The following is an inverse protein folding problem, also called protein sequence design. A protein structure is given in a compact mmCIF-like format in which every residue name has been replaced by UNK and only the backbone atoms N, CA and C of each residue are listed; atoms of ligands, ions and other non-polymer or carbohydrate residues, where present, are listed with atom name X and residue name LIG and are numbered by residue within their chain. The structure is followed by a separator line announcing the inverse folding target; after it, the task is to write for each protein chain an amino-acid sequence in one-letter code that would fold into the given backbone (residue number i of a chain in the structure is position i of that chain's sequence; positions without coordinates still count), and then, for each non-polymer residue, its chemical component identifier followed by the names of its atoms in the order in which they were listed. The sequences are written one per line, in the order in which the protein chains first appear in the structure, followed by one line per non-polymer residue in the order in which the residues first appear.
data_IF_844687555043
#
_entry.id   IF_844687555043
#
_cell.length_a   1.000
_cell.length_b   1.000
_cell.length_c   1.000
_cell.angle_alpha   90.00
_cell.angle_beta   90.00
_cell.angle_gamma   90.00
#
_symmetry.space_group_name_H-M   'P 1'
#
loop_
_entity.id
_entity.type
_entity.pdbx_description
1 polymer ?
#
# COMPACT_ATOMS: atom_id res chain seq x y z
N UNK A 1 -32.90 7.34 28.36
CA UNK A 1 -32.56 8.63 27.35
C UNK A 1 -31.38 8.78 26.68
N UNK A 2 -31.55 9.02 25.87
CA UNK A 2 -30.37 8.98 24.55
C UNK A 2 -29.23 10.19 24.75
N UNK A 3 -28.59 10.41 25.10
CA UNK A 3 -27.79 11.37 24.82
C UNK A 3 -26.80 11.16 23.95
N UNK A 4 -27.09 12.22 22.80
CA UNK A 4 -26.75 12.29 21.55
C UNK A 4 -25.36 13.05 21.57
N UNK A 5 -24.47 12.90 21.62
CA UNK A 5 -23.12 13.81 21.57
C UNK A 5 -22.67 14.15 20.48
N UNK A 6 -22.81 15.64 20.02
CA UNK A 6 -22.35 16.70 19.19
C UNK A 6 -21.70 17.64 19.39
N UNK A 7 -20.30 17.70 19.01
CA UNK A 7 -20.02 18.93 19.40
C UNK A 7 -20.13 20.11 18.23
N UNK A 8 -20.25 21.31 18.71
CA UNK A 8 -19.70 22.63 17.80
C UNK A 8 -18.98 22.72 17.19
N UNK A 9 -19.64 22.76 15.64
CA UNK A 9 -18.52 22.83 14.99
C UNK A 9 -18.06 24.26 14.46
N UNK A 10 -16.69 24.90 14.65
CA UNK A 10 -16.53 26.30 14.75
C UNK A 10 -16.07 26.40 13.04
N UNK A 11 -16.68 27.83 12.46
CA UNK A 11 -16.95 28.60 11.52
C UNK A 11 -15.08 28.93 11.29
N UNK A 12 -14.65 29.21 12.40
CA UNK A 12 -13.31 30.05 12.29
C UNK A 12 -12.58 29.03 11.33
N UNK A 13 -11.86 29.14 10.39
CA UNK A 13 -10.85 28.80 10.01
C UNK A 13 -9.34 28.68 10.89
N UNK A 14 -9.10 27.39 10.77
CA UNK A 14 -7.93 26.73 12.13
C UNK A 14 -6.57 27.31 11.85
N UNK A 15 -5.98 28.09 12.46
CA UNK A 15 -4.68 28.79 12.66
C UNK A 15 -3.75 27.78 11.56
N UNK A 16 -3.97 26.78 11.75
CA UNK A 16 -2.86 25.67 10.41
C UNK A 16 -2.93 26.28 9.02
N UNK A 17 -1.38 26.26 9.00
CA UNK A 17 -0.60 26.69 7.60
C UNK A 17 -1.59 25.83 6.40
N UNK A 18 -1.95 26.43 5.51
CA UNK A 18 -2.74 25.91 4.48
C UNK A 18 -1.34 24.72 3.88
N UNK A 19 -2.23 23.17 3.48
CA UNK A 19 -1.34 22.62 3.26
C UNK A 19 -1.27 22.83 1.51
N UNK A 20 0.22 23.09 1.51
CA UNK A 20 1.13 23.34 0.08
C UNK A 20 1.07 22.11 -0.60
N UNK A 21 1.93 22.30 -1.92
CA UNK A 21 2.00 20.98 -2.98
C UNK A 21 3.19 21.01 -2.36
N UNK A 22 4.13 21.77 -1.85
CA UNK A 22 5.57 21.46 -1.40
C UNK A 22 5.51 20.60 -0.28
N UNK A 23 4.03 20.45 0.76
CA UNK A 23 3.86 19.39 1.30
C UNK A 23 3.56 17.96 1.08
N UNK A 24 3.05 18.18 0.15
CA UNK A 24 2.25 16.63 -0.80
C UNK A 24 3.63 16.15 -1.27
N UNK A 25 4.55 17.05 -2.01
CA UNK A 25 6.10 16.40 -2.57
C UNK A 25 6.69 15.80 -1.47
N UNK A 26 6.85 16.20 -0.48
CA UNK A 26 7.77 15.99 0.24
C UNK A 26 6.98 14.71 1.16
N UNK A 27 5.39 14.24 0.89
CA UNK A 27 4.77 13.19 1.37
C UNK A 27 5.10 11.42 1.24
N UNK A 28 5.53 10.66 2.16
CA UNK A 28 6.04 9.58 2.07
C UNK A 28 5.19 8.17 1.78
N UNK A 29 4.92 7.66 1.06
CA UNK A 29 3.96 6.79 0.82
C UNK A 29 4.03 5.46 2.04
N UNK A 30 2.92 5.29 3.25
CA UNK A 30 3.02 4.66 3.91
C UNK A 30 1.49 3.48 3.97
N UNK A 31 2.22 2.58 4.27
CA UNK A 31 1.27 1.26 4.39
C UNK A 31 1.07 0.49 6.09
N UNK A 32 0.35 0.73 6.72
CA UNK A 32 0.62 0.49 7.81
C UNK A 32 1.59 0.94 8.86
N UNK A 33 1.94 2.21 8.71
CA UNK A 33 3.05 3.01 9.56
C UNK A 33 4.22 2.95 8.81
N UNK A 34 4.27 1.74 7.72
CA UNK A 34 5.71 1.90 7.24
C UNK A 34 5.83 1.97 5.87
N UNK A 35 7.17 2.85 5.47
CA UNK A 35 7.49 3.23 4.19
C UNK A 35 7.21 2.26 3.55
N UNK A 36 6.70 2.63 2.08
CA UNK A 36 6.63 1.33 1.08
C UNK A 36 6.41 1.84 -0.19
N UNK A 37 7.55 1.41 -1.15
CA UNK A 37 7.16 1.54 -2.64
C UNK A 37 5.45 1.78 -3.05
N UNK A 38 5.23 2.56 -4.20
CA UNK A 38 4.25 2.76 -4.51
C UNK A 38 4.17 1.28 -5.52
N UNK A 39 2.89 0.69 -5.54
CA UNK A 39 2.90 -0.50 -6.97
C UNK A 39 2.54 0.20 -7.96
N UNK A 40 3.42 -0.08 -9.20
CA UNK A 40 2.88 -0.03 -10.46
C UNK A 40 2.07 -1.12 -11.34
N UNK A 41 1.69 -0.99 -11.86
CA UNK A 41 0.24 -2.12 -12.96
C UNK A 41 1.01 -2.18 -13.96
N UNK A 42 1.83 -3.30 -13.96
CA UNK A 42 2.14 -3.99 -15.47
C UNK A 42 1.53 -5.08 -16.08
N UNK A 43 1.67 -5.55 -17.23
CA UNK A 43 1.07 -6.72 -18.01
C UNK A 43 2.79 -7.57 -18.20
N UNK A 44 2.36 -8.55 -17.69
CA UNK A 44 3.54 -9.49 -17.53
C UNK A 44 2.98 -10.59 -17.84
N UNK A 45 3.59 -11.87 -18.86
CA UNK A 45 3.50 -12.80 -19.03
C UNK A 45 3.94 -14.17 -18.21
N UNK A 46 3.32 -14.82 -17.65
CA UNK A 46 3.92 -16.23 -16.81
C UNK A 46 3.43 -17.39 -17.05
N UNK A 47 4.77 -18.52 -16.92
CA UNK A 47 3.72 -19.87 -17.26
C UNK A 47 3.03 -20.20 -16.18
N UNK A 48 2.12 -20.93 -17.19
CA UNK A 48 0.64 -21.39 -16.46
C UNK A 48 1.25 -22.59 -15.41
N UNK A 49 2.01 -23.12 -15.33
CA UNK A 49 3.10 -23.80 -14.45
C UNK A 49 3.18 -23.06 -13.08
N UNK A 50 3.95 -22.08 -13.27
CA UNK A 50 3.86 -20.96 -12.24
C UNK A 50 2.70 -20.26 -11.12
N UNK A 51 2.22 -19.95 -12.62
CA UNK A 51 0.39 -19.62 -11.83
C UNK A 51 -0.37 -20.56 -11.02
N UNK A 52 -0.10 -21.68 -11.92
CA UNK A 52 -1.22 -22.52 -11.61
C UNK A 52 -0.49 -23.06 -9.27
N UNK A 53 1.20 -23.14 -9.80
CA UNK A 53 1.80 -22.94 -8.11
C UNK A 53 0.85 -22.16 -7.29
N UNK A 54 1.11 -20.89 -7.84
CA UNK A 54 1.11 -19.76 -6.48
C UNK A 54 -0.66 -19.56 -6.60
N UNK A 55 -1.77 -19.88 -6.97
CA UNK A 55 -2.66 -20.13 -7.36
C UNK A 55 -3.62 -21.08 -5.93
N UNK A 56 -2.62 -22.57 -5.74
CA UNK A 56 -3.03 -23.47 -5.42
C UNK A 56 -2.47 -22.97 -3.50
N UNK A 57 -1.10 -22.04 -3.92
CA UNK A 57 -0.24 -21.86 -2.57
C UNK A 57 -1.10 -20.77 -1.74
N UNK A 58 -1.73 -20.08 -2.17
CA UNK A 58 -2.04 -18.74 -1.33
C UNK A 58 -4.48 -19.06 -1.62
N UNK A 59 -4.24 -19.99 -2.30
CA UNK A 59 -5.93 -19.46 -2.83
C UNK A 59 -5.73 -18.46 -4.18
N UNK A 60 -7.02 -18.40 -4.71
CA UNK A 60 -7.55 -17.94 -5.77
C UNK A 60 -7.73 -16.52 -5.24
N UNK A 61 -7.61 -15.83 -4.36
CA UNK A 61 -7.41 -14.42 -4.21
C UNK A 61 -6.36 -14.04 -3.76
N UNK A 62 -5.55 -14.24 -3.51
CA UNK A 62 -4.04 -14.08 -3.00
C UNK A 62 -3.08 -14.15 -3.69
N UNK A 63 -2.46 -15.08 -4.81
CA UNK A 63 -1.94 -15.26 -5.63
C UNK A 63 -0.97 -14.06 -5.60
N UNK A 64 -1.75 -13.30 -6.02
CA UNK A 64 -0.81 -12.44 -6.96
C UNK A 64 0.26 -11.31 -5.68
N UNK A 65 -0.58 -11.05 -4.44
CA UNK A 65 0.76 -10.90 -3.23
C UNK A 65 1.52 -12.02 -3.30
N UNK A 66 1.51 -13.01 -2.99
CA UNK A 66 2.26 -14.12 -3.02
C UNK A 66 3.75 -13.92 -4.01
N UNK A 67 3.13 -14.02 -5.15
CA UNK A 67 4.17 -13.58 -6.40
C UNK A 67 4.63 -12.28 -6.39
N UNK A 68 4.18 -11.45 -5.83
CA UNK A 68 5.17 -10.05 -5.27
C UNK A 68 6.17 -10.06 -4.85
N UNK A 69 5.70 -10.85 -3.27
CA UNK A 69 6.76 -10.84 -2.12
C UNK A 69 7.72 -11.92 -2.66
N UNK A 70 7.48 -12.87 -3.47
CA UNK A 70 8.55 -13.98 -4.00
C UNK A 70 9.68 -13.05 -4.72
N UNK A 71 9.04 -12.48 -5.77
CA UNK A 71 9.98 -11.36 -6.82
C UNK A 71 10.72 -10.58 -5.40
N UNK A 72 9.95 -9.65 -4.78
CA UNK A 72 10.62 -9.09 -3.73
C UNK A 72 12.13 -9.60 -2.57
N UNK A 73 11.67 -10.92 -2.26
CA UNK A 73 12.83 -11.86 -1.80
C UNK A 73 13.97 -12.01 -2.77
N UNK A 74 13.87 -12.67 -3.95
CA UNK A 74 14.46 -12.79 -4.79
C UNK A 74 15.57 -11.57 -5.53
N UNK A 75 14.96 -10.52 -5.29
CA UNK A 75 16.02 -9.04 -5.63
C UNK A 75 16.85 -8.90 -4.37
N UNK A 76 16.11 -9.18 -3.17
CA UNK A 76 16.81 -8.51 -2.07
C UNK A 76 17.83 -9.48 -1.69
N UNK A 77 17.46 -10.73 -1.92
CA UNK A 77 18.46 -12.03 -1.65
C UNK A 77 19.87 -11.86 -2.97
N UNK A 78 19.63 -11.41 -3.69
CA UNK A 78 20.89 -10.93 -4.97
C UNK A 78 21.45 -9.92 -4.59
N UNK A 79 21.06 -8.81 -3.72
CA UNK A 79 21.89 -7.68 -3.60
C UNK A 79 22.83 -7.84 -1.93
N UNK A 80 22.48 -8.73 -1.28
CA UNK A 80 23.20 -9.60 -0.17
C UNK A 80 23.99 -10.38 -0.18
N UNK A 81 24.10 -10.94 -1.34
CA UNK A 81 25.03 -12.15 -1.77
C UNK A 81 26.46 -11.51 -2.88
#
# INVERSE_FOLDING_TARGET
MSNSFSSPTFDEQDEYPKVTQADLDRAQFRIGLKPTSPKERVVLFLDKALLDYFKAKAGEEHYQTLINETLCQAVVGEHES
#
